data_IF_462534693566
#
_entry.id   IF_462534693566
#
_cell.length_a   1.000
_cell.length_b   1.000
_cell.length_c   1.000
_cell.angle_alpha   90.00
_cell.angle_beta   90.00
_cell.angle_gamma   90.00
#
_symmetry.space_group_name_H-M   'P 1'
#
loop_
_entity.id
_entity.type
_entity.pdbx_description
1 polymer ?
#
# COMPACT_ATOMS: atom_id res chain seq x y z
N UNK A 1 -2.37 11.03 13.88
CA UNK A 1 -3.38 10.45 15.37
C UNK A 1 -2.85 11.03 16.38
N UNK A 2 -3.63 11.66 17.12
CA UNK A 2 -2.62 12.39 18.51
C UNK A 2 -3.21 11.63 19.16
N UNK A 3 -2.69 12.12 20.29
CA UNK A 3 -3.16 11.44 22.02
C UNK A 3 -3.62 12.65 22.63
N UNK A 4 -4.56 12.39 23.46
CA UNK A 4 -5.42 13.58 23.68
C UNK A 4 -5.59 12.94 25.43
N UNK A 5 -4.75 13.75 26.17
CA UNK A 5 -5.46 13.72 27.67
C UNK A 5 -7.22 13.85 28.00
N UNK A 6 -7.56 12.75 28.06
CA UNK A 6 -9.33 12.83 28.25
C UNK A 6 -9.39 12.28 29.97
N UNK A 7 -10.48 13.13 30.35
CA UNK A 7 -11.27 12.45 31.80
C UNK A 7 -11.32 11.42 31.34
N UNK A 8 -11.76 10.09 31.97
CA UNK A 8 -12.75 8.74 32.15
C UNK A 8 -14.23 9.43 32.53
N UNK A 9 -15.05 8.74 31.59
CA UNK A 9 -16.38 9.54 31.57
C UNK A 9 -17.10 8.08 32.84
N UNK A 10 -16.43 7.14 33.11
CA UNK A 10 -16.91 6.75 34.86
C UNK A 10 -16.02 7.17 35.95
N UNK A 11 -15.14 7.58 35.67
CA UNK A 11 -14.00 8.06 37.05
C UNK A 11 -13.88 9.19 36.78
N UNK A 12 -13.92 10.25 37.42
CA UNK A 12 -13.46 11.50 36.36
C UNK A 12 -12.31 12.07 37.30
N UNK A 13 -11.72 11.15 38.08
CA UNK A 13 -10.28 11.63 38.87
C UNK A 13 -9.65 10.90 38.06
N UNK A 14 -9.72 10.74 36.98
CA UNK A 14 -8.36 10.03 36.26
C UNK A 14 -8.29 10.04 34.92
N UNK A 15 -7.71 10.21 34.13
CA UNK A 15 -6.99 10.66 32.88
C UNK A 15 -6.44 9.49 32.22
N UNK A 16 -7.21 9.53 31.01
CA UNK A 16 -6.58 8.28 29.72
C UNK A 16 -5.86 9.01 28.58
N UNK A 17 -4.75 8.91 28.21
CA UNK A 17 -4.06 9.40 26.60
C UNK A 17 -4.83 8.70 25.81
N UNK A 18 -6.17 8.79 25.25
CA UNK A 18 -6.75 8.45 24.12
C UNK A 18 -6.60 8.82 22.63
N UNK A 19 -6.44 8.24 21.53
CA UNK A 19 -5.68 8.62 20.37
C UNK A 19 -7.11 8.84 19.49
N UNK A 20 -6.68 10.24 19.22
CA UNK A 20 -7.43 10.78 18.33
C UNK A 20 -7.25 11.13 16.91
N UNK A 21 -8.17 10.58 15.96
CA UNK A 21 -7.92 11.00 14.31
C UNK A 21 -7.92 12.12 14.27
N UNK A 22 -6.53 12.43 13.45
CA UNK A 22 -6.41 14.21 12.90
C UNK A 22 -6.82 13.77 11.14
N UNK A 23 -7.33 14.41 10.52
CA UNK A 23 -7.33 14.49 9.37
C UNK A 23 -7.41 16.35 8.76
N UNK A 24 -6.45 16.17 7.32
CA UNK A 24 -5.76 17.29 7.34
C UNK A 24 -6.24 17.02 5.93
N UNK A 25 -6.56 18.31 5.19
CA UNK A 25 -7.00 18.43 3.85
C UNK A 25 -5.85 19.52 3.17
N UNK A 26 -5.33 18.60 1.97
CA UNK A 26 -3.98 19.57 1.84
C UNK A 26 -4.98 20.23 0.53
N UNK A 27 -4.62 21.43 -0.11
CA UNK A 27 -5.13 22.23 -0.83
C UNK A 27 -4.50 22.78 -2.21
N UNK A 28 -3.07 22.88 -1.56
CA UNK A 28 -1.82 22.98 -2.73
C UNK A 28 -0.76 22.47 -3.01
N UNK A 29 -0.47 22.47 -4.37
CA UNK A 29 0.84 21.10 -4.47
C UNK A 29 1.82 21.51 -3.99
N UNK A 30 2.21 22.07 -3.43
CA UNK A 30 3.28 22.60 -2.38
C UNK A 30 2.90 22.01 -0.87
N UNK A 31 1.93 22.04 -0.38
CA UNK A 31 1.95 21.24 0.75
C UNK A 31 1.37 19.94 0.49
N UNK A 32 1.12 19.08 -0.48
CA UNK A 32 1.08 17.79 -1.37
C UNK A 32 2.34 17.11 -1.23
N UNK A 33 3.52 18.19 -1.43
CA UNK A 33 4.78 17.72 -1.54
C UNK A 33 5.69 17.33 -0.49
N UNK A 34 5.59 15.93 -0.51
CA UNK A 34 6.41 15.39 0.53
C UNK A 34 7.65 14.97 0.69
N UNK A 35 8.53 15.96 1.12
CA UNK A 35 9.81 15.55 1.36
C UNK A 35 10.84 14.30 1.69
N UNK A 36 12.13 14.11 0.76
CA UNK A 36 12.87 13.05 1.46
C UNK A 36 12.94 13.42 3.27
N UNK A 37 13.22 12.16 4.08
CA UNK A 37 13.34 12.67 5.38
C UNK A 37 12.50 13.77 6.06
N UNK A 38 11.09 13.98 5.89
CA UNK A 38 10.28 14.24 6.31
C UNK A 38 9.31 13.46 7.21
N UNK A 39 8.57 13.89 7.59
CA UNK A 39 7.71 12.79 8.70
C UNK A 39 6.48 12.75 7.41
N UNK A 40 6.36 11.39 7.07
CA UNK A 40 5.57 11.30 6.18
C UNK A 40 3.74 10.86 6.99
N UNK A 41 2.82 11.21 6.26
CA UNK A 41 1.63 10.89 6.62
C UNK A 41 1.39 9.50 6.63
N UNK A 42 0.79 8.66 8.19
CA UNK A 42 0.84 7.58 7.91
C UNK A 42 -0.41 7.05 7.06
N UNK A 43 -1.26 8.00 6.90
CA UNK A 43 -2.45 7.47 5.59
C UNK A 43 -2.47 9.03 4.84
N UNK A 44 -1.88 8.68 3.61
CA UNK A 44 -1.94 9.54 2.73
C UNK A 44 -3.36 8.66 1.47
N UNK A 45 -4.37 9.52 1.34
CA UNK A 45 -5.18 8.93 0.00
C UNK A 45 -5.72 10.29 -0.51
N UNK A 46 -6.54 9.67 -1.60
CA UNK A 46 -6.75 10.81 -2.91
C UNK A 46 -8.16 9.90 -2.67
N UNK A 47 -9.26 11.65 -2.44
CA UNK A 47 -10.49 10.62 -2.15
C UNK A 47 -11.25 11.77 -3.05
N UNK A 48 -12.59 10.96 -3.57
CA UNK A 48 -13.75 11.96 -4.48
C UNK A 48 -14.31 12.53 -3.71
N UNK A 49 -15.09 13.40 -3.74
CA UNK A 49 -16.45 14.39 -3.35
C UNK A 49 -17.85 12.86 -3.61
N UNK A 50 -17.92 12.34 -3.93
CA UNK A 50 -18.64 10.94 -3.81
C UNK A 50 -18.19 9.82 -2.60
N UNK A 51 -19.49 9.73 -1.37
CA UNK A 51 -19.91 8.96 -0.59
C UNK A 51 -19.91 7.24 -0.56
N UNK A 52 -19.26 6.86 0.25
CA UNK A 52 -20.01 5.08 1.10
C UNK A 52 -21.27 5.62 1.58
N UNK A 53 -22.08 4.51 1.71
CA UNK A 53 -23.15 4.10 2.52
C UNK A 53 -23.07 4.74 4.35
N UNK A 54 -21.61 4.87 4.25
CA UNK A 54 -21.70 5.10 5.74
C UNK A 54 -21.04 6.56 6.02
N UNK A 55 -21.39 7.72 4.71
CA UNK A 55 -20.97 9.05 5.06
C UNK A 55 -19.69 9.51 4.48
N UNK A 56 -19.08 8.21 4.66
CA UNK A 56 -17.17 8.78 4.46
C UNK A 56 -16.86 9.20 2.89
N UNK A 57 -16.18 9.80 2.25
CA UNK A 57 -15.49 10.14 1.21
C UNK A 57 -14.63 8.78 0.12
N UNK A 58 -15.26 8.84 -0.54
CA UNK A 58 -14.44 6.85 -1.53
C UNK A 58 -13.21 7.53 -1.88
N UNK A 59 -12.05 6.80 -1.26
CA UNK A 59 -10.72 7.02 -1.74
C UNK A 59 -9.88 5.78 -1.74
N UNK A 60 -8.69 6.10 -2.67
CA UNK A 60 -7.35 5.19 -2.95
C UNK A 60 -6.36 5.65 -1.45
N UNK A 61 -6.27 4.81 -0.61
CA UNK A 61 -4.50 4.78 -0.34
C UNK A 61 -3.70 5.19 -0.83
N UNK A 62 -2.27 5.90 -0.48
CA UNK A 62 -1.04 5.23 -1.29
C UNK A 62 -0.06 5.17 0.09
N UNK A 63 0.34 3.60 -0.48
CA UNK A 63 1.35 3.46 0.81
C UNK A 63 2.78 2.76 -0.04
N UNK A 64 3.16 3.60 0.15
CA UNK A 64 4.69 3.55 -0.17
C UNK A 64 5.91 3.04 0.53
N UNK A 65 6.28 2.15 0.05
CA UNK A 65 7.33 1.26 0.71
C UNK A 65 8.95 1.66 -0.03
N UNK A 66 9.68 2.44 0.81
CA UNK A 66 10.89 2.81 -0.03
C UNK A 66 11.92 2.75 1.02
N UNK A 67 13.53 2.37 0.63
CA UNK A 67 14.44 2.77 1.70
C UNK A 67 15.33 3.38 0.98
N UNK A 68 15.16 4.24 0.08
CA UNK A 68 15.79 5.68 -0.20
C UNK A 68 16.69 5.95 0.11
N UNK A 69 18.29 6.34 -0.49
CA UNK A 69 18.56 6.99 0.27
C UNK A 69 18.71 8.79 0.41
N UNK A 70 19.74 8.95 0.28
CA UNK A 70 19.23 10.62 0.10
C UNK A 70 19.95 10.80 -1.53
N UNK A 71 18.93 12.20 -1.84
CA UNK A 71 19.54 12.48 -3.11
C UNK A 71 20.51 13.36 -3.23
N UNK A 72 21.46 13.82 -4.33
CA UNK A 72 22.22 14.89 -4.72
C UNK A 72 22.16 15.95 -4.21
N UNK A 73 22.72 16.23 -3.58
CA UNK A 73 22.61 17.55 -3.17
C UNK A 73 22.49 19.10 -4.22
N UNK A 74 21.39 19.70 -4.00
CA UNK A 74 20.67 20.81 -4.80
C UNK A 74 21.58 21.90 -5.21
N UNK A 75 23.18 21.90 -5.01
CA UNK A 75 23.53 22.62 -5.25
C UNK A 75 24.48 22.26 -6.70
N UNK A 76 24.43 20.65 -6.90
CA UNK A 76 25.06 20.42 -8.02
C UNK A 76 23.95 20.72 -9.43
N UNK A 77 24.76 20.81 -10.46
CA UNK A 77 23.89 21.04 -12.01
C UNK A 77 23.09 19.76 -12.29
N UNK A 78 23.40 18.53 -11.92
CA UNK A 78 23.11 17.18 -12.46
C UNK A 78 22.03 16.75 -11.86
N UNK A 79 21.45 17.24 -10.55
CA UNK A 79 20.71 16.98 -9.70
C UNK A 79 19.24 17.66 -10.53
N UNK A 80 19.43 18.98 -10.54
CA UNK A 80 18.63 19.22 -12.03
C UNK A 80 17.71 18.27 -13.31
N UNK A 81 17.91 17.66 -13.78
CA UNK A 81 17.51 16.62 -14.19
C UNK A 81 17.12 15.52 -13.57
N UNK A 82 17.15 15.39 -12.39
CA UNK A 82 16.39 14.62 -11.30
C UNK A 82 15.60 14.94 -10.52
N UNK A 83 15.16 15.73 -10.50
CA UNK A 83 14.61 16.57 -8.99
C UNK A 83 13.86 16.33 -8.75
N UNK A 84 12.67 15.09 -9.38
CA UNK A 84 11.64 13.93 -9.25
C UNK A 84 12.09 13.43 -7.76
N UNK A 85 13.31 13.11 -7.73
CA UNK A 85 14.03 12.11 -6.54
C UNK A 85 14.26 12.82 -5.32
N UNK A 86 13.61 14.11 -5.62
CA UNK A 86 13.30 15.13 -3.77
C UNK A 86 11.82 14.79 -3.55
N UNK A 87 10.95 14.43 -4.47
CA UNK A 87 9.77 14.81 -4.06
C UNK A 87 8.58 14.06 -4.54
N UNK A 88 7.86 13.41 -3.93
CA UNK A 88 6.54 13.00 -4.70
C UNK A 88 5.30 14.10 -4.41
N UNK A 89 5.40 14.75 -5.88
CA UNK A 89 4.64 15.92 -6.19
C UNK A 89 2.90 15.61 -6.93
N UNK A 90 2.01 16.19 -6.44
CA UNK A 90 0.64 15.87 -6.71
C UNK A 90 0.16 17.36 -7.39
N UNK A 91 -1.04 17.04 -8.33
CA UNK A 91 -1.44 18.20 -9.32
C UNK A 91 -2.52 18.77 -8.92
N UNK A 92 -3.37 19.80 -8.72
CA UNK A 92 -5.40 19.83 -8.90
C UNK A 92 -6.04 20.16 -10.06
N UNK A 93 -7.25 19.70 -10.09
CA UNK A 93 -8.11 19.53 -11.09
C UNK A 93 -8.02 17.82 -11.74
N UNK A 94 -6.65 17.35 -11.88
CA UNK A 94 -6.68 16.46 -12.46
C UNK A 94 -5.69 15.51 -11.61
N UNK A 95 -5.64 14.73 -10.17
CA UNK A 95 -4.81 14.31 -9.62
C UNK A 95 -3.84 13.58 -10.18
N UNK A 96 -2.28 13.95 -10.36
CA UNK A 96 -1.68 12.94 -10.92
C UNK A 96 -0.60 12.75 -9.86
N UNK A 97 -0.92 11.43 -8.99
CA UNK A 97 0.61 11.15 -8.01
C UNK A 97 1.52 10.77 -8.68
N UNK A 98 2.83 11.42 -8.09
CA UNK A 98 3.73 11.14 -8.75
C UNK A 98 4.89 10.40 -7.55
N UNK A 99 4.98 9.09 -7.54
CA UNK A 99 5.78 8.07 -6.62
C UNK A 99 7.38 7.58 -6.99
N UNK A 100 8.23 8.14 -5.69
CA UNK A 100 9.63 7.58 -5.67
C UNK A 100 9.91 6.87 -5.00
N UNK A 101 10.38 5.73 -5.58
CA UNK A 101 10.90 4.75 -4.72
C UNK A 101 12.20 3.63 -4.85
N UNK A 102 12.70 3.42 -3.87
CA UNK A 102 14.43 3.30 -4.07
C UNK A 102 15.12 2.75 -2.97
N UNK A 103 16.24 2.59 -3.17
CA UNK A 103 16.96 2.26 -1.82
C UNK A 103 18.60 2.51 -1.91
N UNK A 104 19.52 2.50 -0.76
CA UNK A 104 20.97 2.53 -1.18
C UNK A 104 21.53 1.06 -0.93
N UNK A 105 22.15 0.69 -2.11
CA UNK A 105 22.72 -0.41 -2.16
C UNK A 105 24.53 -0.27 -1.92
N UNK A 106 24.84 -1.13 -0.96
CA UNK A 106 26.44 -1.13 -0.58
C UNK A 106 26.46 -2.69 -1.05
N UNK A 107 27.16 -2.84 -2.04
CA UNK A 107 27.28 -3.84 -2.38
C UNK A 107 28.24 -4.68 -1.54
N UNK A 108 28.25 -6.25 -1.22
CA UNK A 108 28.49 -6.98 -0.87
C UNK A 108 28.95 -8.56 -0.70
N UNK A 109 29.28 -9.41 -0.41
CA UNK A 109 29.90 -11.00 -1.30
C UNK A 109 28.84 -11.62 -1.93
N UNK A 110 27.55 -11.98 -1.12
CA UNK A 110 26.66 -12.00 -1.34
C UNK A 110 25.91 -11.59 -2.32
N UNK A 111 26.27 -10.71 -3.17
CA UNK A 111 25.84 -10.03 -4.48
C UNK A 111 26.85 -10.37 -5.86
N UNK A 112 27.46 -11.63 -5.31
CA UNK A 112 28.21 -12.70 -6.46
C UNK A 112 27.22 -13.51 -6.44
N UNK A 113 27.38 -14.22 -7.86
CA UNK A 113 27.40 -13.26 -9.27
C UNK A 113 26.36 -12.48 -9.53
N UNK A 114 25.20 -12.32 -9.00
CA UNK A 114 24.02 -11.59 -9.26
C UNK A 114 23.66 -11.14 -7.96
N UNK A 115 23.29 -10.16 -7.98
CA UNK A 115 21.89 -9.45 -6.64
C UNK A 115 21.11 -10.00 -6.72
N UNK A 116 20.63 -10.27 -5.30
CA UNK A 116 19.46 -11.09 -5.37
C UNK A 116 18.18 -9.79 -5.23
N UNK A 117 16.84 -10.62 -5.68
CA UNK A 117 15.73 -9.92 -5.67
C UNK A 117 15.07 -9.47 -4.06
N UNK A 118 15.50 -10.47 -3.11
CA UNK A 118 14.82 -10.34 -1.92
C UNK A 118 15.29 -9.22 -0.97
N UNK A 119 14.39 -8.82 -0.62
CA UNK A 119 14.66 -7.68 -0.19
C UNK A 119 14.88 -6.19 -0.51
N UNK A 120 15.04 -6.24 -2.13
CA UNK A 120 15.69 -5.41 -3.05
C UNK A 120 14.28 -4.47 -3.73
N UNK A 121 12.95 -4.98 -3.20
CA UNK A 121 11.71 -4.42 -3.89
C UNK A 121 11.50 -3.05 -3.21
N UNK A 122 11.07 -2.55 -4.05
CA UNK A 122 10.48 -1.03 -3.46
C UNK A 122 9.47 -0.63 -4.47
N UNK A 123 8.69 -0.16 -3.98
CA UNK A 123 7.10 0.56 -4.62
C UNK A 123 5.95 1.17 -3.60
N UNK A 124 5.12 0.69 -4.35
CA UNK A 124 3.53 1.56 -3.78
C UNK A 124 2.14 0.64 -4.16
N UNK A 125 1.31 0.56 -2.70
CA UNK A 125 0.25 -0.23 -3.00
C UNK A 125 -0.82 0.93 -2.88
N UNK A 126 -1.45 0.58 -4.10
CA UNK A 126 -2.98 1.49 -4.15
C UNK A 126 -4.02 0.60 -3.18
N UNK A 127 -4.56 1.14 -2.49
CA UNK A 127 -5.30 0.23 -1.30
C UNK A 127 -6.99 0.80 -1.25
N UNK A 128 -7.77 0.44 -1.38
CA UNK A 128 -9.17 0.79 -1.07
C UNK A 128 -9.49 1.65 0.18
N UNK A 129 -9.77 2.84 0.14
CA UNK A 129 -9.94 3.38 1.27
C UNK A 129 -11.73 3.83 2.11
N UNK A 130 -12.32 3.20 2.31
CA UNK A 130 -13.87 3.68 2.10
C UNK A 130 -14.54 3.88 0.53
N UNK A 131 -13.73 3.38 -0.09
CA UNK A 131 -14.38 3.57 -1.09
C UNK A 131 -15.98 2.31 -1.75
N UNK A 132 -15.17 1.24 -1.17
CA UNK A 132 -16.63 0.72 -0.89
C UNK A 132 -17.49 0.49 0.25
N UNK A 133 -18.26 -0.33 0.34
CA UNK A 133 -19.00 0.03 1.24
C UNK A 133 -18.85 -1.29 1.96
N UNK A 134 -18.45 -2.28 1.48
CA UNK A 134 -18.07 -3.52 2.20
C UNK A 134 -16.55 -4.26 1.69
N UNK A 135 -16.27 -5.17 2.13
CA UNK A 135 -15.13 -6.00 1.74
C UNK A 135 -15.53 -6.47 0.56
N UNK A 136 -15.21 -6.39 -1.10
CA UNK A 136 -15.25 -6.33 -2.25
C UNK A 136 -14.82 -7.83 -2.36
N UNK A 137 -13.82 -8.76 -1.43
CA UNK A 137 -13.36 -10.04 -1.35
C UNK A 137 -14.36 -11.32 -0.77
N UNK A 138 -15.43 -10.68 -0.20
CA UNK A 138 -16.96 -11.17 0.67
C UNK A 138 -17.90 -12.06 -0.85
N UNK A 139 -17.49 -11.29 -1.86
CA UNK A 139 -18.19 -11.77 -2.87
C UNK A 139 -17.52 -12.80 -3.84
N UNK A 140 -16.40 -13.03 -3.67
CA UNK A 140 -15.16 -13.95 -4.78
C UNK A 140 -15.98 -15.59 -3.96
N UNK A 141 -15.99 -15.81 -5.92
CA UNK A 141 -16.59 -16.94 -6.02
C UNK A 141 -15.53 -18.11 -5.52
N UNK A 142 -13.91 -17.96 -4.95
CA UNK A 142 -13.24 -18.49 -4.31
C UNK A 142 -13.51 -18.75 -3.03
N UNK A 143 -14.39 -18.03 -2.46
CA UNK A 143 -14.52 -17.62 -0.69
C UNK A 143 -14.86 -19.13 -0.03
N UNK A 144 -14.68 -19.76 0.80
CA UNK A 144 -14.90 -21.29 1.32
C UNK A 144 -15.37 -20.73 2.89
N UNK A 145 -16.48 -20.89 2.90
CA UNK A 145 -17.07 -21.18 4.61
C UNK A 145 -17.74 -22.06 4.41
N UNK A 146 -17.44 -23.46 5.58
CA UNK A 146 -18.29 -24.53 6.51
C UNK A 146 -18.89 -24.53 7.57
N UNK A 147 -19.82 -25.27 7.49
CA UNK A 147 -20.03 -25.29 9.20
C UNK A 147 -19.38 -26.77 9.97
N UNK A 148 -19.18 -26.70 11.19
CA UNK A 148 -18.38 -28.04 11.97
C UNK A 148 -19.31 -29.06 11.11
N UNK A 149 -18.72 -30.24 10.88
CA UNK A 149 -19.31 -31.22 10.29
C UNK A 149 -19.56 -31.38 8.70
N UNK A 150 -19.05 -30.59 8.19
CA UNK A 150 -19.09 -30.51 7.03
C UNK A 150 -18.03 -30.58 5.82
N UNK A 151 -17.02 -30.90 6.45
CA UNK A 151 -15.82 -30.82 6.02
C UNK A 151 -15.19 -31.23 5.15
N UNK A 152 -15.81 -32.78 5.04
CA UNK A 152 -15.94 -33.75 3.59
C UNK A 152 -16.99 -33.88 2.51
N UNK A 153 -17.68 -32.90 2.66
CA UNK A 153 -18.55 -32.68 1.46
C UNK A 153 -18.48 -31.57 0.63
N UNK A 154 -18.46 -32.00 -0.76
CA UNK A 154 -18.06 -31.12 -1.78
C UNK A 154 -19.37 -30.53 -2.17
N UNK A 155 -20.30 -30.70 -1.99
CA UNK A 155 -21.80 -29.60 -1.86
C UNK A 155 -21.71 -28.33 -1.17
N UNK A 156 -20.78 -28.13 0.20
CA UNK A 156 -20.76 -27.63 1.15
C UNK A 156 -19.25 -26.60 0.68
N UNK A 157 -18.25 -27.61 1.11
CA UNK A 157 -16.56 -27.28 0.84
C UNK A 157 -16.16 -27.54 -0.46
N UNK A 158 -16.10 -26.45 -1.12
CA UNK A 158 -15.46 -26.58 -2.54
C UNK A 158 -13.84 -27.36 -2.26
N UNK A 159 -13.14 -27.29 -1.06
CA UNK A 159 -11.79 -27.46 -0.93
C UNK A 159 -12.18 -29.50 -1.03
N UNK A 160 -13.30 -29.87 -0.40
CA UNK A 160 -13.16 -31.03 -0.43
C UNK A 160 -13.14 -32.13 -1.95
N UNK A 161 -13.90 -31.30 -2.87
CA UNK A 161 -13.64 -31.55 -4.08
C UNK A 161 -12.25 -31.73 -5.06
N UNK A 162 -11.54 -31.07 -4.71
CA UNK A 162 -10.35 -30.68 -5.16
C UNK A 162 -9.40 -32.24 -5.49
N UNK A 163 -9.46 -32.81 -4.12
CA UNK A 163 -8.87 -34.49 -3.49
C UNK A 163 -9.33 -35.03 -4.76
N UNK A 164 -10.49 -34.79 -5.87
CA UNK A 164 -10.96 -35.97 -6.47
C UNK A 164 -11.19 -35.34 -8.53
N UNK A 165 -10.89 -33.85 -8.29
CA UNK A 165 -10.45 -33.05 -9.32
C UNK A 165 -8.83 -32.43 -9.62
N UNK A 166 -8.15 -33.33 -9.22
CA UNK A 166 -6.34 -33.32 -9.82
C UNK A 166 -6.41 -33.50 -11.16
N UNK A 167 -6.66 -32.30 -12.23
CA UNK A 167 -5.73 -32.55 -12.97
C UNK A 167 -4.71 -31.89 -13.10
N UNK A 168 -3.44 -31.73 -13.72
CA UNK A 168 -2.25 -30.81 -14.52
C UNK A 168 -2.35 -30.66 -15.66
N UNK A 169 -2.23 -29.63 -16.09
CA UNK A 169 -1.98 -29.53 -17.81
C UNK A 169 -0.34 -30.42 -17.94
N UNK A 170 -0.52 -30.35 -19.23
CA UNK A 170 0.88 -30.77 -19.59
C UNK A 170 1.77 -29.80 -20.09
N UNK A 171 2.90 -29.26 -18.97
CA UNK A 171 3.55 -28.34 -19.56
C UNK A 171 4.29 -28.65 -20.79
N UNK A 172 4.50 -27.56 -21.63
CA UNK A 172 4.77 -27.67 -22.93
C UNK A 172 6.77 -27.21 -22.21
N UNK A 173 7.71 -27.78 -22.82
CA UNK A 173 9.48 -27.61 -22.79
C UNK A 173 9.12 -25.93 -23.01
N UNK A 174 9.72 -25.26 -21.89
CA UNK A 174 10.66 -23.79 -21.84
C UNK A 174 10.89 -23.78 -23.33
N UNK A 175 10.47 -22.71 -23.74
CA UNK A 175 11.33 -21.76 -25.44
C UNK A 175 12.04 -20.38 -24.95
N UNK A 176 13.19 -20.36 -25.28
CA UNK A 176 14.07 -19.65 -25.44
C UNK A 176 14.24 -19.05 -26.45
N UNK A 177 13.73 -17.61 -26.96
CA UNK A 177 14.59 -16.74 -28.56
C UNK A 177 15.33 -16.15 -28.49
N UNK A 178 16.92 -16.60 -27.64
CA UNK A 178 17.73 -16.12 -27.62
C UNK A 178 18.04 -14.66 -27.66
N UNK A 179 19.19 -13.86 -28.15
CA UNK A 179 19.33 -12.61 -27.63
C UNK A 179 19.46 -12.34 -29.40
N UNK A 180 18.86 -10.70 -29.11
CA UNK A 180 19.22 -9.47 -30.33
C UNK A 180 20.63 -9.13 -30.44
#
# INVERSE_FOLDING_TARGET
MEYVNVSLPWMPDRFAMVPQLVEKQVKTEKEAALRHGTKTPRYLHIASNTKNRWGHNRSYRLQVYSFAGDHLPESEAEERSMSWARKCMMCVQDLVAWVTAGFLHIPHAEDIPNTVTVGNGGGVLLRPHNYFNEDPSIHSADSVFFSPGAENSCDNNRMACLVQETCSPVLEPFTFHGFV
#
